data_IF_070158213692
#
_entry.id   IF_070158213692
#
_cell.length_a   1.000
_cell.length_b   1.000
_cell.length_c   1.000
_cell.angle_alpha   90.00
_cell.angle_beta   90.00
_cell.angle_gamma   90.00
#
_symmetry.space_group_name_H-M   'P 1'
#
loop_
_entity.id
_entity.type
_entity.pdbx_description
1 polymer ?
#
# COMPACT_ATOMS: atom_id res chain seq x y z
N UNK A 1 21.69 18.34 -15.84
CA UNK A 1 20.73 18.00 -14.28
C UNK A 1 19.42 18.39 -13.68
N UNK A 2 18.01 19.02 -14.32
CA UNK A 2 17.13 19.06 -13.93
C UNK A 2 16.11 18.16 -13.92
N UNK A 3 16.44 17.25 -14.79
CA UNK A 3 16.01 16.04 -15.05
C UNK A 3 15.60 14.90 -13.83
N UNK A 4 17.38 14.74 -13.10
CA UNK A 4 17.38 13.90 -11.98
C UNK A 4 16.87 14.27 -11.14
N UNK A 5 16.45 15.50 -10.77
CA UNK A 5 15.99 16.32 -9.41
C UNK A 5 15.06 16.29 -9.71
N UNK A 6 14.19 16.61 -10.91
CA UNK A 6 12.49 16.21 -10.87
C UNK A 6 12.10 15.18 -10.69
N UNK A 7 13.15 13.81 -11.22
CA UNK A 7 12.49 12.24 -10.85
C UNK A 7 12.74 11.85 -9.39
N UNK A 8 13.84 12.26 -8.94
CA UNK A 8 14.32 12.27 -7.07
C UNK A 8 12.95 12.86 -6.27
N UNK A 9 12.34 14.02 -6.49
CA UNK A 9 11.04 14.43 -6.04
C UNK A 9 10.35 13.81 -6.67
N UNK A 10 10.11 13.50 -7.62
CA UNK A 10 8.57 12.52 -8.21
C UNK A 10 8.62 11.18 -7.31
N UNK A 11 9.50 10.50 -7.53
CA UNK A 11 10.10 9.49 -6.43
C UNK A 11 9.50 9.20 -4.60
N UNK A 12 10.49 10.56 -4.74
CA UNK A 12 10.15 10.89 -2.95
C UNK A 12 8.42 11.03 -2.31
N UNK A 13 7.91 11.95 -3.06
CA UNK A 13 6.73 12.52 -3.17
C UNK A 13 5.70 12.21 -3.01
N UNK A 14 5.67 11.21 -4.20
CA UNK A 14 4.47 11.04 -4.86
C UNK A 14 4.82 9.11 -4.88
N UNK A 15 5.54 8.27 -5.67
CA UNK A 15 5.88 6.79 -5.75
C UNK A 15 5.77 6.27 -4.76
N UNK A 16 6.81 6.46 -3.58
CA UNK A 16 7.01 5.93 -2.39
C UNK A 16 6.04 5.99 -1.59
N UNK A 17 5.32 7.37 -1.45
CA UNK A 17 4.27 7.23 -0.66
C UNK A 17 2.81 6.53 -0.65
N UNK A 18 2.98 6.60 -2.23
CA UNK A 18 1.64 5.20 -2.51
C UNK A 18 2.55 3.97 -2.47
N UNK A 19 3.53 3.72 -2.89
CA UNK A 19 3.92 2.21 -2.44
C UNK A 19 3.99 2.17 -0.64
N UNK A 20 4.44 2.57 -0.28
CA UNK A 20 4.76 2.42 1.86
C UNK A 20 3.72 3.06 1.80
N UNK A 21 2.75 3.67 1.93
CA UNK A 21 1.64 4.19 2.13
C UNK A 21 0.93 3.17 2.74
N UNK A 22 0.01 3.03 1.34
CA UNK A 22 -1.01 1.66 1.20
C UNK A 22 -0.57 0.55 1.56
N UNK A 23 0.73 0.05 1.91
CA UNK A 23 1.33 -1.33 2.54
C UNK A 23 0.94 -0.92 4.02
N UNK A 24 1.56 0.31 4.70
CA UNK A 24 1.16 0.58 6.13
C UNK A 24 -0.08 0.35 6.33
N UNK A 25 -0.98 1.10 5.85
CA UNK A 25 -2.96 1.28 5.75
C UNK A 25 -2.82 -0.33 5.42
N UNK A 26 -2.45 -1.04 5.32
CA UNK A 26 -3.02 -2.55 4.78
C UNK A 26 -2.64 -3.32 6.02
N UNK A 27 -1.43 -2.92 6.16
CA UNK A 27 -0.85 -3.58 7.96
C UNK A 27 -1.92 -2.90 9.04
N UNK A 28 -2.01 -1.89 9.06
CA UNK A 28 -3.12 -0.90 10.18
C UNK A 28 -4.27 -1.83 10.62
N UNK A 29 -4.32 -1.74 9.34
CA UNK A 29 -6.10 -2.43 8.88
C UNK A 29 -6.11 -3.71 9.29
N UNK A 30 -5.15 -4.77 8.98
CA UNK A 30 -4.91 -6.27 9.15
C UNK A 30 -4.74 -6.27 10.48
N UNK A 31 -3.90 -5.49 11.20
CA UNK A 31 -3.64 -5.29 12.39
C UNK A 31 -4.64 -5.29 13.57
N UNK A 32 -5.74 -4.29 12.94
CA UNK A 32 -7.30 -3.60 13.50
C UNK A 32 -8.01 -4.88 13.61
N UNK A 33 -8.03 -5.36 12.36
CA UNK A 33 -9.09 -6.49 11.93
C UNK A 33 -8.78 -7.02 12.73
N UNK A 34 -8.13 -8.15 12.67
CA UNK A 34 -7.40 -9.05 13.70
C UNK A 34 -7.49 -9.06 14.96
N UNK A 35 -7.44 -7.65 15.56
CA UNK A 35 -7.99 -7.70 16.78
C UNK A 35 -9.62 -7.48 17.48
N UNK A 36 -10.15 -7.01 15.84
CA UNK A 36 -11.57 -7.10 16.21
C UNK A 36 -12.18 -8.24 16.27
N UNK A 37 -11.16 -9.07 15.06
CA UNK A 37 -12.03 -10.69 15.16
C UNK A 37 -11.91 -11.84 16.52
N UNK A 38 -10.71 -10.89 17.26
CA UNK A 38 -10.39 -11.68 18.23
C UNK A 38 -11.52 -11.16 19.53
N UNK A 39 -12.01 -10.17 19.37
CA UNK A 39 -12.63 -9.41 20.16
C UNK A 39 -13.98 -9.70 20.33
N UNK A 40 -14.49 -9.90 18.95
CA UNK A 40 -15.91 -10.62 18.30
C UNK A 40 -16.06 -11.74 18.53
N UNK A 41 -15.19 -12.47 19.28
CA UNK A 41 -14.91 -14.00 18.89
C UNK A 41 -15.29 -14.92 17.59
N UNK A 42 -15.25 -13.99 16.28
CA UNK A 42 -15.38 -14.86 15.44
C UNK A 42 -14.97 -15.83 15.00
N UNK A 43 -13.34 -15.77 15.38
CA UNK A 43 -12.37 -17.17 14.86
C UNK A 43 -12.07 -17.70 16.01
N UNK A 44 -11.71 -19.32 15.59
CA UNK A 44 -11.73 -19.83 17.16
C UNK A 44 -10.50 -20.97 17.12
N UNK A 45 -9.69 -20.39 15.82
CA UNK A 45 -8.31 -20.51 15.88
C UNK A 45 -7.21 -19.56 15.59
N UNK A 46 -6.06 -19.64 15.74
CA UNK A 46 -5.02 -18.21 15.31
C UNK A 46 -5.04 -18.94 13.66
N UNK A 47 -4.99 -19.32 12.89
CA UNK A 47 -4.65 -19.28 11.58
C UNK A 47 -5.54 -18.15 10.95
N UNK A 48 -6.89 -18.43 11.46
CA UNK A 48 -8.01 -17.78 10.69
C UNK A 48 -7.59 -16.06 10.75
N UNK A 49 -7.08 -15.63 12.01
CA UNK A 49 -6.83 -14.68 12.37
C UNK A 49 -5.36 -14.11 11.52
N UNK A 50 -4.66 -15.40 11.53
CA UNK A 50 -3.06 -14.54 10.58
C UNK A 50 -3.99 -14.13 8.82
N UNK A 51 -4.64 -15.24 8.64
CA UNK A 51 -5.15 -14.94 7.20
C UNK A 51 -5.73 -14.04 6.98
N UNK A 52 -6.98 -13.28 7.93
CA UNK A 52 -7.40 -12.03 7.84
C UNK A 52 -6.43 -10.97 7.47
N UNK A 53 -5.77 -11.07 8.69
CA UNK A 53 -4.10 -9.66 8.73
C UNK A 53 -3.44 -10.31 7.05
N UNK A 54 -3.25 -10.88 6.49
CA UNK A 54 -2.52 -11.40 5.37
C UNK A 54 -3.22 -10.65 4.62
N UNK A 55 -4.69 -11.10 4.13
CA UNK A 55 -5.39 -10.62 3.36
C UNK A 55 -5.66 -9.08 3.00
N UNK A 56 -5.70 -8.24 4.20
CA UNK A 56 -5.71 -6.86 4.51
C UNK A 56 -4.35 -6.55 3.95
N UNK A 57 -3.79 -7.28 4.20
CA UNK A 57 -2.04 -7.03 3.82
C UNK A 57 -1.26 -6.67 2.71
N UNK A 58 -2.03 -7.89 1.80
CA UNK A 58 -2.13 -8.00 0.57
C UNK A 58 -2.81 -7.10 -0.28
N UNK A 59 -3.95 -6.77 0.15
CA UNK A 59 -4.86 -5.77 -0.64
C UNK A 59 -4.52 -4.39 -0.37
N UNK A 60 -3.45 -4.23 0.89
CA UNK A 60 -2.60 -2.83 0.60
C UNK A 60 -1.41 -2.56 -0.01
N UNK A 61 -1.11 -3.93 -0.52
CA UNK A 61 0.18 -3.82 -1.35
C UNK A 61 -0.20 -4.00 -2.86
N UNK A 62 -1.21 -4.88 -2.64
CA UNK A 62 -1.47 -4.68 -4.26
C UNK A 62 -2.33 -3.00 -4.88
N UNK A 63 -2.83 -2.27 -4.06
CA UNK A 63 -3.28 -0.81 -4.07
C UNK A 63 -2.21 0.03 -4.13
N UNK A 64 -1.20 -0.27 -3.31
CA UNK A 64 0.07 0.41 -3.55
C UNK A 64 0.72 0.31 -4.94
N UNK A 65 0.95 -0.79 -5.41
CA UNK A 65 1.51 -1.01 -6.59
C UNK A 65 0.74 -0.51 -7.62
N UNK A 66 -0.53 -0.47 -8.13
CA UNK A 66 -1.70 -0.18 -8.58
C UNK A 66 -0.76 1.83 -8.78
N UNK A 67 -1.48 1.93 -7.82
CA UNK A 67 -1.53 3.82 -7.19
C UNK A 67 -0.41 4.26 -7.65
N UNK A 68 0.82 3.23 -7.30
CA UNK A 68 2.41 3.44 -7.72
C UNK A 68 2.36 3.93 -9.53
N UNK A 69 2.38 2.61 -10.01
CA UNK A 69 2.03 2.42 -11.13
C UNK A 69 1.18 3.58 -11.93
N UNK A 70 0.39 3.61 -11.59
CA UNK A 70 -0.78 4.91 -12.93
C UNK A 70 0.22 6.27 -12.13
N UNK A 71 0.96 6.35 -11.32
CA UNK A 71 1.61 7.68 -11.47
C UNK A 71 2.53 7.76 -12.06
N UNK A 72 3.72 6.45 -12.08
CA UNK A 72 4.43 6.90 -13.07
C UNK A 72 4.31 6.39 -14.55
N UNK A 73 3.04 6.04 -15.03
CA UNK A 73 2.15 6.35 -16.24
C UNK A 73 2.22 7.33 -16.61
N UNK A 74 1.20 8.33 -15.88
CA UNK A 74 1.12 9.70 -15.23
C UNK A 74 2.28 10.40 -15.74
N UNK A 75 3.54 10.49 -14.79
CA UNK A 75 4.50 11.18 -14.87
C UNK A 75 5.56 10.83 -16.39
N UNK A 76 5.78 9.85 -16.65
CA UNK A 76 6.23 9.53 -18.23
C UNK A 76 5.60 10.35 -19.39
N UNK A 77 3.64 10.13 -19.37
CA UNK A 77 3.09 10.66 -20.64
C UNK A 77 3.42 12.64 -19.97
N UNK A 78 3.61 12.99 -18.85
CA UNK A 78 3.72 14.51 -18.89
C UNK A 78 4.98 15.14 -19.26
N UNK A 79 6.13 14.27 -19.28
CA UNK A 79 7.43 14.23 -19.87
C UNK A 79 7.34 13.81 -21.71
N UNK A 80 6.42 13.49 -21.85
CA UNK A 80 6.25 13.28 -23.64
C UNK A 80 5.41 14.52 -24.12
N UNK A 81 4.71 15.33 -24.16
CA UNK A 81 4.41 16.58 -24.02
C UNK A 81 5.40 17.89 -23.67
#
# INVERSE_FOLDING_TARGET
MKTYKRWMWFLGTIYFPFLFGSVLIGWVVGYGGQKLALILGLHQTNQQNEMVFWGFLAIGAVIGVIGSTMSLIEFCRSKRR
#
